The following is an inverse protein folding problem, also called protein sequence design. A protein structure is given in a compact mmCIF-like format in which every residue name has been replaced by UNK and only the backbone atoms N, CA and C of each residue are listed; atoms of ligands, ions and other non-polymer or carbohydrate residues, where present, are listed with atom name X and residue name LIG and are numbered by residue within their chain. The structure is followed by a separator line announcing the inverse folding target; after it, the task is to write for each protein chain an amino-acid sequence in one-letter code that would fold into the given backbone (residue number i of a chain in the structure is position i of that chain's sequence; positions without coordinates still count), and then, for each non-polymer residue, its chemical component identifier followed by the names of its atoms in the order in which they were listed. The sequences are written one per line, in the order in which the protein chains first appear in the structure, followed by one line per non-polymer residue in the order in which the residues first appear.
data_IF_690857271292
#
_entry.id   IF_690857271292
#
_cell.length_a   1.000
_cell.length_b   1.000
_cell.length_c   1.000
_cell.angle_alpha   90.00
_cell.angle_beta   90.00
_cell.angle_gamma   90.00
#
_symmetry.space_group_name_H-M   'P 1'
#
loop_
_entity.id
_entity.type
_entity.pdbx_description
1 polymer ?
#
# COMPACT_ATOMS: atom_id res chain seq x y z
N UNK A 1 22.42 5.75 -9.90
CA UNK A 1 21.84 4.57 -9.19
C UNK A 1 20.68 4.74 -9.16
N UNK A 2 19.68 3.38 -9.64
CA UNK A 2 18.42 3.68 -9.52
C UNK A 2 17.56 4.37 -8.49
N UNK A 3 16.50 5.07 -8.23
CA UNK A 3 15.61 5.32 -7.01
C UNK A 3 15.86 3.89 -5.70
N UNK A 4 15.82 4.20 -4.78
CA UNK A 4 15.29 3.25 -3.70
C UNK A 4 13.87 3.41 -3.26
N UNK A 5 12.77 1.90 -3.95
CA UNK A 5 11.75 1.40 -3.65
C UNK A 5 11.75 1.95 -1.96
N UNK A 6 11.12 3.14 -1.03
CA UNK A 6 10.74 2.63 0.36
C UNK A 6 9.35 2.35 0.69
N UNK A 7 9.09 1.02 0.59
CA UNK A 7 7.50 0.77 0.56
C UNK A 7 7.46 1.25 1.99
N UNK A 8 6.19 1.98 2.56
CA UNK A 8 6.19 2.55 3.81
C UNK A 8 4.63 1.78 4.28
N UNK A 9 4.60 1.21 5.75
CA UNK A 9 3.86 0.57 6.13
C UNK A 9 2.91 1.56 7.15
N UNK A 10 1.72 1.27 8.07
CA UNK A 10 1.52 1.72 8.97
C UNK A 10 2.24 0.94 10.41
N UNK A 11 2.00 -0.17 10.18
CA UNK A 11 2.72 -1.26 10.65
C UNK A 11 1.45 -1.95 12.05
N UNK A 12 1.79 -2.85 12.91
CA UNK A 12 0.62 -3.41 13.70
C UNK A 12 1.51 -4.37 14.88
N UNK A 13 0.49 -4.45 15.75
CA UNK A 13 1.00 -5.24 16.20
C UNK A 13 0.78 -6.80 16.57
N UNK A 14 -0.04 -7.02 15.35
CA UNK A 14 0.11 -8.44 14.91
C UNK A 14 0.98 -8.83 14.19
N UNK A 15 1.54 -9.76 14.36
CA UNK A 15 2.92 -10.62 13.61
C UNK A 15 2.55 -10.44 12.01
N UNK A 16 1.40 -10.52 11.85
CA UNK A 16 1.08 -11.33 10.32
C UNK A 16 1.20 -9.99 9.01
N UNK A 17 1.05 -9.23 10.02
CA UNK A 17 1.27 -7.57 9.31
C UNK A 17 2.75 -7.66 8.72
N UNK A 18 3.38 -7.39 9.34
CA UNK A 18 4.94 -7.09 9.42
C UNK A 18 5.14 -8.41 8.10
N UNK A 19 5.24 -9.60 8.30
CA UNK A 19 5.49 -10.74 7.41
C UNK A 19 4.67 -10.36 6.32
N UNK A 20 3.71 -10.04 6.23
CA UNK A 20 3.20 -9.52 4.74
C UNK A 20 3.55 -8.47 4.01
N UNK A 21 4.05 -7.26 4.54
CA UNK A 21 4.92 -6.19 4.11
C UNK A 21 6.23 -6.71 3.31
N UNK A 22 7.12 -7.87 4.24
CA UNK A 22 8.11 -8.05 3.79
C UNK A 22 7.83 -9.53 2.91
N UNK A 23 6.94 -10.28 2.91
CA UNK A 23 6.52 -10.96 1.95
C UNK A 23 6.54 -9.96 0.42
N UNK A 24 5.38 -8.94 0.52
CA UNK A 24 5.47 -8.37 -0.92
C UNK A 24 6.65 -7.87 -0.94
N UNK A 25 7.56 -7.07 -0.15
CA UNK A 25 8.63 -6.55 -0.08
C UNK A 25 9.99 -7.64 -1.32
N UNK A 26 9.72 -8.60 -0.46
CA UNK A 26 10.56 -9.58 -1.37
C UNK A 26 10.01 -10.07 -2.70
N UNK A 27 8.55 -10.31 -2.90
CA UNK A 27 8.25 -10.35 -4.49
C UNK A 27 8.63 -9.36 -5.05
N UNK A 28 8.56 -7.96 -4.85
CA UNK A 28 9.09 -6.59 -5.67
C UNK A 28 10.30 -7.15 -6.20
N UNK A 29 10.88 -7.47 -5.33
CA UNK A 29 12.57 -7.29 -5.50
C UNK A 29 13.04 -8.78 -6.69
N UNK A 30 11.96 -10.21 -6.52
CA UNK A 30 12.27 -10.45 -6.99
C UNK A 30 11.89 -10.61 -8.64
N UNK A 31 10.59 -9.77 -8.53
CA UNK A 31 10.33 -9.33 -10.67
C UNK A 31 11.13 -8.06 -10.60
N UNK A 32 11.96 -7.23 -10.07
CA UNK A 32 12.90 -6.34 -10.01
C UNK A 32 14.14 -6.12 -9.79
N UNK A 33 14.83 -7.32 -10.45
CA UNK A 33 16.45 -7.69 -10.42
C UNK A 33 17.14 -6.16 -10.30
N UNK A 34 18.04 -5.54 -9.17
CA UNK A 34 18.68 -4.75 -9.17
C UNK A 34 18.08 -3.31 -8.29
N UNK A 35 16.72 -3.52 -8.03
CA UNK A 35 16.32 -2.50 -7.46
C UNK A 35 16.35 -2.31 -6.29
N UNK A 36 16.95 -1.71 -5.36
CA UNK A 36 16.80 -1.70 -3.99
C UNK A 36 15.43 -1.36 -3.88
N UNK A 37 14.83 -2.55 -2.86
CA UNK A 37 13.44 -2.36 -1.70
C UNK A 37 14.03 -2.44 -0.37
N UNK A 38 13.17 -1.05 0.33
CA UNK A 38 13.26 -1.13 1.71
C UNK A 38 12.14 -1.25 2.68
N UNK A 39 11.68 -1.45 3.82
CA UNK A 39 10.47 -1.46 3.95
C UNK A 39 10.49 -0.20 5.42
N UNK A 40 10.21 0.54 5.69
CA UNK A 40 9.75 1.26 6.89
C UNK A 40 8.40 1.25 7.75
N UNK A 41 8.19 1.05 9.21
CA UNK A 41 7.63 1.60 9.81
C UNK A 41 6.84 2.73 10.23
N UNK A 42 5.98 3.43 10.12
CA UNK A 42 4.89 4.20 10.94
C UNK A 42 5.06 3.94 12.67
N UNK A 43 4.65 3.24 12.81
CA UNK A 43 4.59 2.27 14.38
C UNK A 43 4.59 1.17 14.20
N UNK A 44 4.78 0.69 15.62
CA UNK A 44 4.51 -0.82 16.39
C UNK A 44 5.81 -1.82 15.39
N UNK A 45 6.32 -1.38 14.44
CA UNK A 45 7.23 -2.34 14.19
C UNK A 45 8.65 -1.50 13.23
N UNK A 46 9.32 -2.10 13.33
CA UNK A 46 11.26 -1.54 12.75
C UNK A 46 11.92 -2.09 11.31
N UNK A 47 12.16 -1.88 11.10
CA UNK A 47 12.59 -0.27 11.27
C UNK A 47 11.53 0.59 10.51
N UNK A 48 11.42 1.80 11.76
CA UNK A 48 10.98 2.82 11.39
C UNK A 48 11.07 3.84 10.58
N UNK A 49 10.33 4.74 9.57
CA UNK A 49 10.22 5.25 8.36
C UNK A 49 11.77 5.98 8.61
N UNK A 50 12.06 7.43 9.33
CA UNK A 50 12.83 7.90 9.90
C UNK A 50 14.18 7.11 9.95
N UNK A 51 13.88 5.59 10.48
CA UNK A 51 15.74 5.12 10.94
C UNK A 51 15.86 4.73 9.32
N UNK A 52 15.32 4.30 8.22
CA UNK A 52 15.37 3.38 7.09
C UNK A 52 16.00 5.38 6.17
N UNK A 53 14.99 6.08 6.22
CA UNK A 53 15.68 6.69 5.49
C UNK A 53 17.04 7.82 6.04
N UNK A 54 17.16 7.73 7.56
CA UNK A 54 18.95 7.87 8.04
C UNK A 54 19.84 7.31 7.63
N UNK A 55 19.66 5.78 8.02
CA UNK A 55 20.77 4.87 7.07
C UNK A 55 21.07 4.95 5.90
N UNK A 56 19.89 5.82 4.53
CA UNK A 56 20.00 5.84 3.30
C UNK A 56 20.77 6.64 3.13
N UNK A 57 20.57 7.85 4.04
CA UNK A 57 21.58 9.47 3.87
C UNK A 57 22.91 8.85 3.99
N UNK A 58 23.33 8.08 5.17
CA UNK A 58 24.73 8.12 5.47
C UNK A 58 24.93 7.07 4.57
N UNK A 59 24.35 5.97 3.70
CA UNK A 59 25.16 5.14 3.12
C UNK A 59 25.32 5.56 1.74
N UNK A 60 24.90 6.91 1.32
CA UNK A 60 25.00 8.21 0.10
C UNK A 60 26.36 8.17 0.17
N UNK A 61 26.93 8.86 1.18
CA UNK A 61 28.08 9.51 1.85
C UNK A 61 27.76 10.92 0.78
N UNK A 62 28.50 10.95 0.16
CA UNK A 62 28.67 12.63 -0.43
C UNK A 62 27.75 12.91 -2.12
N UNK A 63 26.57 11.40 -2.04
CA UNK A 63 25.90 11.19 -3.21
C UNK A 63 24.52 11.72 -2.65
N UNK A 64 23.88 12.37 -3.85
CA UNK A 64 22.38 12.79 -3.40
C UNK A 64 22.00 11.12 -3.56
N UNK A 65 20.83 10.32 -2.76
CA UNK A 65 20.08 9.12 -2.87
C UNK A 65 18.53 9.62 -3.35
N UNK A 66 18.20 9.22 -4.66
CA UNK A 66 16.92 9.35 -4.92
C UNK A 66 15.69 8.10 -4.16
N UNK A 67 14.74 8.30 -3.57
CA UNK A 67 14.41 7.34 -2.88
C UNK A 67 12.48 7.59 -3.26
N UNK A 68 12.09 6.51 -3.87
CA UNK A 68 10.69 6.44 -4.07
C UNK A 68 10.09 6.13 -2.70
N UNK A 69 8.95 6.58 -1.86
CA UNK A 69 8.24 6.26 -1.40
C UNK A 69 7.09 6.04 -1.66
N UNK A 70 6.20 4.48 -1.13
CA UNK A 70 4.99 3.97 -1.76
C UNK A 70 4.45 3.61 -0.40
N UNK A 71 3.35 4.37 -0.45
CA UNK A 71 2.61 3.83 0.82
C UNK A 71 1.59 3.08 0.36
N UNK A 72 1.61 1.81 1.87
CA UNK A 72 0.77 0.30 1.32
C UNK A 72 -0.44 0.61 2.10
N UNK A 73 -0.90 2.04 1.08
CA UNK A 73 -2.85 1.93 1.86
C UNK A 73 -3.21 1.77 0.17
N UNK A 74 -4.90 0.83 0.81
CA UNK A 74 -5.80 0.91 -0.09
C UNK A 74 -6.75 1.69 -0.51
N UNK A 75 -7.08 2.58 -0.06
CA UNK A 75 -7.78 3.82 0.13
C UNK A 75 -6.62 4.77 0.55
N UNK A 76 -7.73 6.21 -0.01
CA UNK A 76 -6.87 7.20 0.38
C UNK A 76 -7.66 7.79 1.91
N UNK A 77 -8.09 6.62 3.17
CA UNK A 77 -8.25 6.85 4.31
C UNK A 77 -7.44 7.98 5.10
N UNK A 78 -8.00 8.71 6.03
CA UNK A 78 -7.43 9.69 7.01
C UNK A 78 -6.55 9.79 7.26
N UNK A 79 -5.70 8.30 7.81
CA UNK A 79 -4.13 8.90 8.35
C UNK A 79 -3.13 9.20 7.41
N UNK A 80 -3.26 8.35 6.19
CA UNK A 80 -2.32 8.31 4.73
C UNK A 80 -2.02 9.55 4.00
N UNK A 81 -2.68 11.33 5.03
CA UNK A 81 -3.11 11.67 4.50
C UNK A 81 -2.19 13.08 4.92
N UNK A 82 -1.72 12.77 6.04
CA UNK A 82 -0.64 13.83 6.83
C UNK A 82 0.49 12.72 7.76
N UNK A 83 0.42 11.65 8.35
CA UNK A 83 1.49 11.32 8.51
C UNK A 83 2.93 10.57 7.84
N UNK A 84 2.58 10.02 6.89
CA UNK A 84 3.24 9.86 5.76
C UNK A 84 3.86 10.96 4.92
N UNK A 85 3.21 12.56 4.41
CA UNK A 85 3.45 13.45 4.01
C UNK A 85 4.34 14.25 5.43
N UNK A 86 4.04 14.39 6.36
CA UNK A 86 4.81 15.11 7.58
C UNK A 86 6.07 14.22 7.98
N UNK A 87 5.58 13.13 7.90
CA UNK A 87 7.62 11.99 8.55
C UNK A 87 8.69 12.00 7.16
N UNK A 88 7.89 12.31 5.61
CA UNK A 88 8.65 12.42 4.68
C UNK A 88 9.53 14.00 4.64
N UNK A 89 8.58 15.21 4.85
CA UNK A 89 8.73 16.15 4.23
C UNK A 89 9.67 16.52 5.57
N UNK A 90 9.53 16.04 6.86
CA UNK A 90 10.32 16.05 8.07
C UNK A 90 11.83 15.65 7.44
N UNK A 91 12.28 14.66 7.27
CA UNK A 91 13.28 14.07 6.83
C UNK A 91 13.85 14.72 5.35
N UNK A 92 13.65 15.12 4.95
CA UNK A 92 13.72 16.08 3.27
C UNK A 92 14.43 17.34 4.03
N UNK A 93 13.96 17.99 5.29
CA UNK A 93 14.99 19.04 5.40
C UNK A 93 15.79 18.82 6.32
N UNK A 94 15.66 17.60 7.18
CA UNK A 94 16.88 17.29 7.81
C UNK A 94 17.83 16.33 6.90
N UNK A 95 17.60 16.01 6.04
CA UNK A 95 18.51 15.17 5.15
C UNK A 95 18.65 15.78 3.59
N UNK A 96 19.42 16.44 3.20
CA UNK A 96 20.32 17.62 2.06
C UNK A 96 20.55 16.13 1.03
N UNK A 97 20.88 15.12 1.63
CA UNK A 97 21.37 14.06 0.49
C UNK A 97 20.26 13.22 0.11
N UNK A 98 19.10 13.27 0.67
CA UNK A 98 18.11 12.56 0.12
C UNK A 98 16.91 13.82 -0.55
N UNK A 99 17.25 12.79 -1.87
CA UNK A 99 15.63 13.24 -2.66
C UNK A 99 14.57 12.09 -2.60
N UNK A 100 13.68 12.40 -2.00
CA UNK A 100 12.28 11.59 -1.63
C UNK A 100 11.53 12.13 -2.48
N UNK A 101 10.70 11.34 -3.33
CA UNK A 101 9.57 11.66 -4.12
C UNK A 101 8.42 10.56 -3.17
N UNK A 102 6.99 10.94 -2.76
CA UNK A 102 6.07 10.27 -2.39
C UNK A 102 4.77 9.65 -3.56
N UNK A 103 4.53 8.38 -3.73
CA UNK A 103 4.12 7.82 -4.37
C UNK A 103 2.45 7.69 -4.10
N UNK A 104 1.52 7.70 -5.56
CA UNK A 104 0.16 7.20 -4.82
C UNK A 104 -0.04 6.00 -4.26
N UNK A 105 -1.28 6.15 -3.24
CA UNK A 105 -1.96 5.29 -2.30
C UNK A 105 -1.71 3.94 -3.39
N UNK A 106 -2.25 2.84 -3.16
CA UNK A 106 -2.35 1.56 -4.05
C UNK A 106 -3.60 1.20 -4.57
N UNK A 107 -4.49 1.75 -3.86
CA UNK A 107 -6.05 1.82 -4.94
C UNK A 107 -6.49 3.42 -4.38
N UNK A 108 -8.11 3.72 -5.21
CA UNK A 108 -8.67 2.51 -5.92
C UNK A 108 -8.12 1.70 -7.08
N UNK A 109 -8.11 0.61 -7.48
CA UNK A 109 -7.02 -0.26 -8.42
C UNK A 109 -8.33 -1.07 -9.16
N UNK A 110 -8.22 -1.34 -10.79
CA UNK A 110 -8.50 -2.83 -11.19
C UNK A 110 -8.17 -3.82 -10.77
N UNK A 111 -6.19 -3.74 -10.32
CA UNK A 111 -5.80 -4.81 -10.17
C UNK A 111 -6.02 -5.54 -8.56
N UNK A 112 -6.68 -4.30 -7.97
CA UNK A 112 -7.40 -4.92 -6.33
C UNK A 112 -8.45 -5.55 -6.55
N UNK A 113 -9.43 -4.92 -7.22
CA UNK A 113 -10.64 -6.13 -7.71
C UNK A 113 -10.36 -7.71 -8.37
N UNK A 114 -9.39 -7.36 -9.19
CA UNK A 114 -8.99 -9.02 -9.61
C UNK A 114 -8.49 -9.65 -8.71
N UNK A 115 -7.71 -9.28 -7.60
CA UNK A 115 -7.19 -9.81 -6.43
C UNK A 115 -8.79 -10.47 -5.55
N UNK A 116 -9.71 -9.62 -5.49
CA UNK A 116 -10.80 -10.07 -4.81
C UNK A 116 -11.50 -10.90 -5.63
N UNK A 117 -11.66 -11.00 -7.07
CA UNK A 117 -12.29 -12.02 -7.55
C UNK A 117 -11.77 -13.32 -7.76
N UNK A 118 -10.10 -13.57 -7.71
CA UNK A 118 -9.36 -14.53 -7.12
C UNK A 118 -9.62 -14.86 -6.28
N UNK A 119 -9.78 -14.26 -4.98
CA UNK A 119 -9.97 -15.12 -3.77
C UNK A 119 -11.63 -15.20 -3.47
N UNK A 120 -12.38 -14.93 -4.12
CA UNK A 120 -13.69 -15.79 -4.39
C UNK A 120 -13.79 -16.64 -5.35
N UNK A 121 -12.91 -17.27 -6.41
CA UNK A 121 -12.72 -18.31 -6.96
C UNK A 121 -11.92 -19.12 -6.41
N UNK A 122 -11.01 -19.07 -5.25
CA UNK A 122 -10.52 -19.64 -4.46
C UNK A 122 -11.15 -20.19 -3.29
N UNK A 123 -12.06 -19.55 -2.89
CA UNK A 123 -13.20 -20.24 -2.11
C UNK A 123 -14.05 -20.72 -2.52
N UNK A 124 -14.11 -21.58 -3.88
CA UNK A 124 -15.29 -22.34 -4.23
C UNK A 124 -16.16 -22.01 -5.40
N UNK A 125 -16.07 -20.51 -5.50
CA UNK A 125 -17.17 -20.39 -6.51
C UNK A 125 -16.80 -19.73 -7.61
N UNK A 126 -17.87 -20.34 -8.83
CA UNK A 126 -17.67 -20.30 -10.37
C UNK A 126 -18.29 -19.45 -10.73
N UNK A 127 -17.63 -19.04 -12.16
CA UNK A 127 -18.53 -17.78 -13.15
C UNK A 127 -20.36 -18.16 -13.07
N UNK A 128 -20.88 -19.63 -12.88
CA UNK A 128 -22.03 -19.59 -13.06
C UNK A 128 -22.98 -18.99 -11.94
N UNK A 129 -22.03 -18.73 -10.63
CA UNK A 129 -22.96 -18.82 -9.26
C UNK A 129 -23.44 -16.60 -9.47
N UNK A 130 -22.25 -16.38 -10.49
CA UNK A 130 -22.58 -14.67 -9.57
C UNK A 130 -24.00 -14.18 -10.23
N UNK A 131 -24.52 -14.32 -11.03
CA UNK A 131 -25.94 -14.19 -11.09
C UNK A 131 -27.30 -14.46 -9.59
N UNK A 132 -26.43 -15.61 -8.99
CA UNK A 132 -27.58 -15.55 -7.71
C UNK A 132 -26.87 -15.48 -6.53
N UNK A 133 -25.24 -14.48 -6.23
CA UNK A 133 -24.78 -14.57 -5.57
C UNK A 133 -24.02 -12.81 -5.24
N UNK A 134 -24.65 -12.65 -3.73
CA UNK A 134 -24.31 -11.20 -3.25
C UNK A 134 -22.82 -11.28 -2.56
N UNK A 135 -22.14 -10.54 -3.11
CA UNK A 135 -20.84 -9.69 -2.53
C UNK A 135 -20.83 -9.14 -1.48
N UNK A 136 -20.33 -9.37 -0.50
CA UNK A 136 -20.12 -7.94 0.72
C UNK A 136 -18.48 -7.64 0.56
N UNK A 137 -18.52 -6.31 0.23
CA UNK A 137 -16.98 -5.31 0.48
C UNK A 137 -17.01 -5.06 1.43
N UNK A 138 -16.40 -5.30 2.21
CA UNK A 138 -15.71 -5.04 3.53
C UNK A 138 -14.13 -4.42 3.69
N UNK A 139 -14.59 -2.88 4.32
CA UNK A 139 -13.01 -2.29 4.56
C UNK A 139 -12.62 -2.44 6.27
N UNK A 140 -11.87 -1.47 6.34
CA UNK A 140 -11.53 -1.56 7.51
C UNK A 140 -12.28 0.17 7.91
N UNK A 141 -13.41 0.42 9.10
CA UNK A 141 -14.07 1.33 9.05
C UNK A 141 -13.15 2.98 9.01
N UNK A 142 -13.78 3.94 8.75
CA UNK A 142 -12.93 5.10 8.53
C UNK A 142 -14.46 6.10 8.94
N UNK A 143 -13.77 6.95 9.84
CA UNK A 143 -14.64 8.39 10.25
C UNK A 143 -14.54 9.64 9.18
N UNK A 144 -13.73 8.78 7.79
CA UNK A 144 -13.72 10.10 6.57
C UNK A 144 -14.53 9.17 5.75
N UNK A 145 -15.80 9.85 5.28
CA UNK A 145 -16.87 9.70 4.68
C UNK A 145 -16.21 10.04 3.19
N UNK A 146 -15.33 9.80 2.53
CA UNK A 146 -14.41 10.13 1.05
C UNK A 146 -13.81 8.75 1.63
N UNK A 147 -13.35 8.14 2.15
CA UNK A 147 -13.03 6.60 2.49
C UNK A 147 -14.59 5.83 2.07
N UNK A 148 -15.16 5.52 2.98
CA UNK A 148 -16.74 5.18 2.79
C UNK A 148 -16.96 5.27 1.16
N UNK A 149 -17.40 6.73 0.59
CA UNK A 149 -17.50 6.75 -0.77
C UNK A 149 -16.65 5.70 -1.86
N UNK A 150 -15.10 6.06 -1.44
CA UNK A 150 -14.19 5.40 -2.30
C UNK A 150 -14.81 3.63 -2.32
N UNK A 151 -15.02 2.93 -1.05
CA UNK A 151 -15.43 1.70 -1.28
C UNK A 151 -17.04 1.52 -1.89
N UNK A 152 -17.90 2.65 -1.63
CA UNK A 152 -18.98 2.27 -2.27
C UNK A 152 -18.87 2.24 -3.67
N UNK A 153 -17.83 3.45 -4.06
CA UNK A 153 -17.83 3.28 -5.47
C UNK A 153 -17.19 2.19 -6.30
N UNK A 154 -16.01 1.66 -5.41
CA UNK A 154 -15.83 0.19 -5.69
C UNK A 154 -16.67 -1.14 -5.89
N UNK A 155 -17.58 -0.86 -4.95
CA UNK A 155 -18.72 -1.64 -4.74
C UNK A 155 -19.66 -1.64 -6.45
N UNK A 156 -19.91 -0.76 -6.46
CA UNK A 156 -20.63 0.19 -7.22
C UNK A 156 -20.14 -0.61 -8.81
N UNK A 157 -18.91 -0.15 -9.13
CA UNK A 157 -18.52 -0.04 -10.51
C UNK A 157 -18.02 -2.09 -10.41
N UNK A 158 -17.66 -2.68 -9.50
CA UNK A 158 -17.20 -4.25 -9.58
C UNK A 158 -18.82 -4.91 -10.08
N UNK A 159 -20.09 -4.29 -9.19
CA UNK A 159 -21.27 -5.10 -9.21
C UNK A 159 -21.71 -5.00 -11.07
N UNK A 160 -21.49 -3.97 -11.85
CA UNK A 160 -21.45 -3.27 -12.96
C UNK A 160 -20.99 -3.85 -13.77
N UNK A 161 -19.80 -4.28 -13.75
CA UNK A 161 -19.03 -5.56 -14.54
C UNK A 161 -18.66 -6.76 -14.28
N UNK A 162 -18.90 -7.39 -13.60
CA UNK A 162 -18.45 -8.93 -12.92
C UNK A 162 -19.69 -9.12 -12.96
N UNK A 163 -21.00 -8.98 -12.96
CA UNK A 163 -22.39 -9.52 -13.05
C UNK A 163 -22.72 -10.30 -11.63
N UNK A 164 -21.72 -10.42 -10.61
CA UNK A 164 -22.43 -10.78 -9.23
C UNK A 164 -23.53 -10.22 -9.31
N UNK A 165 -25.20 -10.66 -8.71
CA UNK A 165 -25.94 -10.55 -8.35
C UNK A 165 -25.93 -9.01 -7.44
N UNK A 166 -25.74 -9.20 -6.36
CA UNK A 166 -25.25 -7.39 -5.68
C UNK A 166 -24.01 -7.56 -5.71
N UNK A 167 -22.93 -6.56 -5.04
CA UNK A 167 -21.21 -6.16 -4.45
C UNK A 167 -22.01 -4.64 -3.41
N UNK A 168 -21.73 -4.73 -2.24
CA UNK A 168 -22.11 -3.91 -1.06
C UNK A 168 -20.91 -3.93 -0.68
#
# INVERSE_FOLDING_TARGET
MPPVLLVVAHGSRDPRHAATVHALARRVRALRPGLRVETGFLDFNTPSVPEVLDRLAREGGPHVVEVVAQPLLLTRAFHAKADIPAVLREASERLPGLRIRQAGVLGPSPLLVGALERRLYEAGLARSDRPSTGVVLASAGSSDPEAAAVIAGIAAEWQRRAGWYAVR
#
